data_IF_323035887624
#
_entry.id   IF_323035887624
#
_cell.length_a   1.000
_cell.length_b   1.000
_cell.length_c   1.000
_cell.angle_alpha   90.00
_cell.angle_beta   90.00
_cell.angle_gamma   90.00
#
_symmetry.space_group_name_H-M   'P 1'
#
loop_
_entity.id
_entity.type
_entity.pdbx_description
1 polymer ?
#
# COMPACT_ATOMS: atom_id res chain seq x y z
N UNK A 1 -19.66 -13.60 3.75
CA UNK A 1 -19.69 -13.51 2.61
C UNK A 1 -21.44 -14.16 2.49
N UNK A 2 -22.06 -13.79 1.73
CA UNK A 2 -23.83 -13.73 1.27
C UNK A 2 -23.99 -14.90 0.48
N UNK A 3 -25.43 -15.65 0.81
CA UNK A 3 -25.23 -17.21 0.08
C UNK A 3 -25.22 -16.89 -1.73
N UNK A 4 -25.48 -15.57 -2.42
CA UNK A 4 -25.63 -15.66 -3.42
C UNK A 4 -24.20 -15.38 -4.22
N UNK A 5 -22.90 -15.49 -3.36
CA UNK A 5 -21.57 -14.83 -3.72
C UNK A 5 -21.21 -16.42 -3.74
N UNK A 6 -21.80 -17.33 -3.02
CA UNK A 6 -21.15 -18.73 -2.57
C UNK A 6 -21.80 -19.56 -3.83
N UNK A 7 -22.88 -19.54 -4.21
CA UNK A 7 -23.57 -20.31 -5.18
C UNK A 7 -22.50 -20.55 -6.67
N UNK A 8 -22.26 -22.36 -6.50
CA UNK A 8 -21.72 -22.75 -7.19
C UNK A 8 -19.74 -22.90 -7.44
N UNK A 9 -19.45 -22.51 -6.10
CA UNK A 9 -18.01 -22.57 -6.04
C UNK A 9 -17.53 -23.32 -5.17
N UNK A 10 -16.44 -24.18 -5.11
CA UNK A 10 -15.88 -25.01 -4.65
C UNK A 10 -14.89 -24.35 -4.26
N UNK A 11 -14.02 -25.24 -2.95
CA UNK A 11 -12.26 -25.05 -2.87
C UNK A 11 -11.19 -24.56 -3.48
N UNK A 12 -11.86 -25.18 -4.34
CA UNK A 12 -10.86 -25.58 -5.93
C UNK A 12 -11.41 -25.23 -7.05
N UNK A 13 -12.33 -24.12 -6.83
CA UNK A 13 -12.71 -23.69 -8.13
C UNK A 13 -13.39 -22.50 -8.04
N UNK A 14 -13.29 -21.33 -7.87
CA UNK A 14 -14.08 -19.96 -8.07
C UNK A 14 -14.01 -19.23 -9.37
N UNK A 15 -14.03 -19.98 -10.19
CA UNK A 15 -14.11 -19.22 -11.65
C UNK A 15 -15.57 -18.66 -12.09
N UNK A 16 -16.53 -19.25 -11.24
CA UNK A 16 -17.87 -18.73 -11.53
C UNK A 16 -17.83 -17.09 -11.44
N UNK A 17 -17.15 -16.59 -9.70
CA UNK A 17 -16.95 -15.51 -9.11
C UNK A 17 -16.47 -14.68 -10.19
N UNK A 18 -15.41 -14.69 -10.93
CA UNK A 18 -14.66 -14.44 -12.23
C UNK A 18 -15.09 -13.98 -13.16
N UNK A 19 -15.77 -15.21 -13.69
CA UNK A 19 -17.36 -15.13 -14.92
C UNK A 19 -18.41 -13.78 -14.82
N UNK A 20 -18.51 -13.50 -13.65
CA UNK A 20 -20.03 -13.22 -12.82
C UNK A 20 -19.79 -11.62 -12.85
N UNK A 21 -18.28 -11.19 -12.45
CA UNK A 21 -18.66 -9.86 -11.62
C UNK A 21 -16.62 -9.28 -12.52
N UNK A 22 -16.38 -10.04 -13.08
CA UNK A 22 -15.25 -9.64 -13.33
C UNK A 22 -13.94 -9.72 -12.61
N UNK A 23 -12.28 -9.42 -13.24
CA UNK A 23 -11.68 -9.71 -12.74
C UNK A 23 -11.08 -8.80 -11.55
N UNK A 24 -11.40 -7.44 -11.46
CA UNK A 24 -11.27 -6.10 -10.51
C UNK A 24 -12.23 -6.61 -9.15
N UNK A 25 -12.95 -7.04 -9.14
CA UNK A 25 -14.54 -7.78 -8.62
C UNK A 25 -14.25 -8.93 -7.57
N UNK A 26 -13.60 -9.97 -8.67
CA UNK A 26 -12.97 -10.84 -8.05
C UNK A 26 -11.70 -10.71 -7.14
N UNK A 27 -10.77 -9.83 -7.59
CA UNK A 27 -9.58 -9.69 -6.45
C UNK A 27 -10.43 -9.20 -5.41
N UNK A 28 -11.13 -8.29 -5.12
CA UNK A 28 -11.88 -7.54 -4.46
C UNK A 28 -12.34 -8.38 -3.36
N UNK A 29 -13.40 -9.41 -3.51
CA UNK A 29 -14.34 -10.15 -3.24
C UNK A 29 -13.14 -10.69 -2.18
N UNK A 30 -12.26 -11.38 -2.87
CA UNK A 30 -11.75 -12.70 -2.37
C UNK A 30 -10.55 -12.08 -1.27
N UNK A 31 -10.07 -10.93 -1.35
CA UNK A 31 -9.45 -9.75 -0.25
C UNK A 31 -10.37 -9.78 0.91
N UNK A 32 -11.57 -9.21 0.65
CA UNK A 32 -12.42 -8.72 1.55
C UNK A 32 -13.19 -9.97 1.97
N UNK A 33 -13.04 -10.92 2.01
CA UNK A 33 -13.88 -12.55 2.51
C UNK A 33 -12.83 -13.15 3.03
N UNK A 34 -11.22 -13.17 2.82
CA UNK A 34 -10.60 -13.13 3.58
C UNK A 34 -10.07 -12.18 5.17
N UNK A 35 -10.82 -11.41 5.07
CA UNK A 35 -10.59 -10.19 6.01
C UNK A 35 -11.92 -10.80 6.92
N UNK A 36 -13.49 -11.38 6.05
CA UNK A 36 -14.03 -11.64 6.96
C UNK A 36 -13.74 -13.01 7.71
N UNK A 37 -13.33 -14.05 7.13
CA UNK A 37 -13.22 -15.13 7.41
C UNK A 37 -12.18 -15.51 8.40
N UNK A 38 -10.77 -15.13 8.48
CA UNK A 38 -10.19 -15.49 9.37
C UNK A 38 -9.94 -14.25 10.71
N UNK A 39 -9.45 -15.46 11.62
CA UNK A 39 -9.02 -15.19 12.84
C UNK A 39 -7.65 -14.57 12.93
N UNK A 40 -7.66 -13.17 13.23
CA UNK A 40 -6.24 -12.55 13.19
C UNK A 40 -6.29 -10.58 14.12
N UNK A 41 -5.23 -10.72 14.46
CA UNK A 41 -4.87 -9.25 14.93
C UNK A 41 -4.82 -8.51 14.03
N UNK A 42 -3.81 -8.67 13.45
CA UNK A 42 -2.98 -8.06 11.78
C UNK A 42 -2.87 -9.01 11.15
N UNK A 43 -3.44 -8.26 9.30
CA UNK A 43 -2.98 -9.42 8.39
C UNK A 43 -2.11 -8.46 7.66
N UNK A 44 -1.94 -9.11 6.38
CA UNK A 44 -0.91 -8.04 5.59
C UNK A 44 -1.57 -8.70 3.98
N UNK A 45 -1.56 -8.15 3.19
CA UNK A 45 -2.26 -8.16 1.79
C UNK A 45 -1.17 -7.75 0.80
N UNK A 46 -0.03 -9.06 0.66
CA UNK A 46 0.43 -8.88 -0.60
C UNK A 46 0.05 -9.85 -1.80
N UNK A 47 0.67 -8.50 -2.78
CA UNK A 47 0.60 -9.31 -4.43
C UNK A 47 1.49 -10.23 -4.28
N UNK A 48 1.11 -11.31 -5.21
CA UNK A 48 1.87 -12.64 -5.80
C UNK A 48 3.42 -12.51 -5.94
N UNK A 49 3.32 -11.11 -6.12
CA UNK A 49 4.74 -11.18 -7.10
C UNK A 49 5.36 -10.56 -6.34
N UNK A 50 4.93 -10.38 -4.89
CA UNK A 50 5.92 -10.07 -3.53
C UNK A 50 7.83 -10.43 -3.40
N UNK A 51 8.77 -9.94 -3.43
CA UNK A 51 10.15 -10.69 -3.18
C UNK A 51 10.80 -10.04 -2.02
N UNK A 52 11.43 -10.64 -1.35
CA UNK A 52 12.36 -10.27 -0.19
C UNK A 52 13.62 -10.20 -0.60
N UNK A 53 13.91 -8.54 -0.71
CA UNK A 53 15.16 -8.17 -0.58
C UNK A 53 16.49 -8.00 0.10
N UNK A 54 16.12 -8.33 0.97
CA UNK A 54 17.04 -8.26 2.40
C UNK A 54 16.99 -9.52 3.49
N UNK A 55 17.61 -9.97 4.36
CA UNK A 55 17.74 -10.81 5.01
C UNK A 55 16.89 -9.72 6.57
N UNK A 56 15.65 -10.65 7.10
CA UNK A 56 15.08 -9.52 8.05
C UNK A 56 13.46 -10.94 8.39
N UNK A 57 12.81 -10.30 9.14
CA UNK A 57 11.74 -10.98 9.92
C UNK A 57 9.94 -10.43 9.07
N UNK A 58 9.52 -10.90 8.92
CA UNK A 58 8.07 -10.38 8.41
C UNK A 58 7.39 -9.54 9.38
N UNK A 59 7.83 -10.40 10.87
CA UNK A 59 8.13 -9.02 12.22
C UNK A 59 7.97 -7.83 12.20
N UNK A 60 9.61 -7.36 11.33
CA UNK A 60 9.65 -6.10 11.39
C UNK A 60 8.70 -5.37 10.43
N UNK A 61 7.87 -5.98 9.78
CA UNK A 61 6.92 -5.29 8.90
C UNK A 61 5.51 -4.60 9.67
N UNK A 62 5.32 -5.24 10.39
CA UNK A 62 4.32 -5.59 11.12
C UNK A 62 4.54 -4.27 12.61
N UNK A 63 5.75 -4.79 13.24
CA UNK A 63 6.14 -4.00 14.21
C UNK A 63 6.42 -2.73 13.91
N UNK A 64 6.70 -2.14 12.91
CA UNK A 64 6.94 -0.80 12.16
C UNK A 64 5.43 -0.03 12.01
N UNK A 65 4.79 -0.86 11.23
CA UNK A 65 3.53 -0.32 11.34
C UNK A 65 2.70 -0.07 12.72
N UNK A 66 2.74 -0.80 13.74
CA UNK A 66 2.14 -0.68 15.19
C UNK A 66 2.79 0.54 15.58
N UNK A 67 3.75 0.57 15.58
CA UNK A 67 4.96 1.54 16.12
C UNK A 67 4.39 2.84 15.76
N UNK A 68 3.69 3.34 14.32
CA UNK A 68 3.85 4.71 13.51
C UNK A 68 2.66 4.17 12.34
N UNK A 69 1.66 3.99 12.82
CA UNK A 69 0.71 3.41 11.90
C UNK A 69 0.10 4.88 10.71
N UNK A 70 0.26 5.01 9.52
CA UNK A 70 -0.35 5.91 8.60
C UNK A 70 -0.78 5.58 7.86
N UNK A 71 -1.97 6.50 7.48
CA UNK A 71 -2.52 7.01 6.46
C UNK A 71 -1.64 7.97 4.98
N UNK A 72 -1.39 7.06 4.46
CA UNK A 72 -0.31 8.25 3.67
C UNK A 72 -1.50 8.68 2.67
N UNK A 73 -1.67 10.16 2.27
CA UNK A 73 -2.81 11.05 0.92
C UNK A 73 -1.69 12.09 0.45
N UNK A 74 -2.10 11.89 -1.12
CA UNK A 74 -1.81 12.76 -1.65
C UNK A 74 -2.45 13.77 -2.47
N UNK A 75 -1.93 14.51 -3.32
CA UNK A 75 -2.42 15.32 -4.43
C UNK A 75 -2.47 15.40 -5.44
N UNK A 76 -0.68 14.71 -6.14
CA UNK A 76 -0.20 14.32 -7.03
C UNK A 76 -1.06 12.51 -7.73
N UNK A 77 -1.36 12.99 -8.92
CA UNK A 77 -2.19 12.21 -9.98
C UNK A 77 -3.33 11.94 -9.66
N UNK A 78 -3.99 12.69 -8.83
CA UNK A 78 -5.38 12.92 -8.62
C UNK A 78 -6.23 13.20 -10.20
N UNK A 79 -6.47 12.34 -10.52
CA UNK A 79 -7.09 12.64 -11.97
C UNK A 79 -8.58 12.20 -11.71
N UNK A 80 -9.22 12.38 -12.69
CA UNK A 80 -10.44 11.83 -13.19
C UNK A 80 -10.75 10.19 -12.32
N UNK A 81 -10.04 9.09 -13.02
CA UNK A 81 -10.04 7.78 -12.25
C UNK A 81 -10.14 7.13 -10.48
N UNK A 82 -9.18 8.75 -10.46
CA UNK A 82 -9.08 8.70 -8.99
C UNK A 82 -9.52 9.25 -8.23
N UNK A 83 -10.21 10.20 -8.51
CA UNK A 83 -11.44 10.84 -7.88
C UNK A 83 -12.62 9.65 -8.01
N UNK A 84 -13.05 9.03 -9.11
CA UNK A 84 -13.51 8.00 -9.45
C UNK A 84 -13.51 6.55 -8.16
N UNK A 85 -12.61 6.65 -8.32
CA UNK A 85 -11.89 5.23 -6.93
C UNK A 85 -12.00 6.12 -5.80
N UNK A 86 -12.01 7.48 -5.26
CA UNK A 86 -11.95 7.64 -3.96
C UNK A 86 -13.49 7.84 -3.70
N UNK A 87 -14.39 8.40 -4.57
CA UNK A 87 -16.05 8.83 -4.88
C UNK A 87 -16.58 7.29 -4.68
N UNK A 88 -16.29 6.30 -5.13
CA UNK A 88 -16.91 4.75 -4.75
C UNK A 88 -16.99 4.49 -3.34
N UNK A 89 -15.34 4.74 -2.89
CA UNK A 89 -14.41 4.14 -1.54
C UNK A 89 -15.38 5.08 -0.45
N UNK A 90 -15.71 6.53 -0.77
CA UNK A 90 -16.64 7.15 0.20
C UNK A 90 -18.40 7.04 0.28
N UNK A 91 -18.52 6.53 -0.73
CA UNK A 91 -20.30 6.22 -0.94
C UNK A 91 -20.00 4.59 -0.23
N UNK A 92 -19.19 4.05 -0.25
CA UNK A 92 -19.75 2.22 0.52
C UNK A 92 -19.54 2.79 1.76
N UNK A 93 -19.08 3.98 2.41
CA UNK A 93 -19.13 4.49 3.74
C UNK A 93 -20.27 5.33 4.12
N UNK A 94 -21.13 5.66 3.20
CA UNK A 94 -22.14 6.29 3.22
C UNK A 94 -21.81 7.53 3.29
N UNK A 95 -20.86 8.81 2.56
CA UNK A 95 -20.27 9.34 2.57
C UNK A 95 -20.24 10.11 1.46
N UNK A 96 -19.65 11.10 1.45
CA UNK A 96 -19.39 12.26 -0.08
C UNK A 96 -17.64 11.86 0.32
N UNK A 97 -16.98 12.50 -1.06
CA UNK A 97 -15.59 12.29 -1.16
C UNK A 97 -14.98 13.64 -0.42
N UNK A 98 -16.09 14.54 -0.01
CA UNK A 98 -15.83 16.22 0.12
C UNK A 98 -14.89 15.68 1.37
N UNK A 99 -15.80 14.91 2.61
CA UNK A 99 -15.93 15.03 3.67
C UNK A 99 -14.39 14.52 3.84
N UNK A 100 -13.37 14.14 2.74
CA UNK A 100 -11.81 13.72 3.25
C UNK A 100 -10.76 14.30 2.33
N UNK A 101 -10.92 15.63 1.84
CA UNK A 101 -10.39 16.44 0.61
C UNK A 101 -10.32 15.72 -0.99
N UNK A 102 -11.66 16.44 -1.14
CA UNK A 102 -11.89 16.16 -2.50
C UNK A 102 -11.04 16.52 -3.45
N UNK A 103 -9.29 16.91 -3.32
CA UNK A 103 -8.50 17.14 -4.44
C UNK A 103 -7.42 16.00 -3.38
N UNK A 104 -7.57 14.96 -2.77
CA UNK A 104 -6.66 14.07 -1.87
C UNK A 104 -7.08 12.42 -2.34
N UNK A 105 -5.85 11.49 -2.64
CA UNK A 105 -6.12 10.22 -2.82
C UNK A 105 -5.23 9.12 -1.82
N UNK A 106 -5.52 8.21 -1.35
CA UNK A 106 -4.90 7.65 -0.04
C UNK A 106 -4.02 6.41 -0.58
N UNK A 107 -3.76 6.03 -2.20
CA UNK A 107 -3.17 5.10 -3.05
C UNK A 107 -1.89 5.29 -2.83
N UNK A 108 -1.32 5.94 -1.58
CA UNK A 108 0.15 5.72 -1.10
C UNK A 108 0.41 4.94 -0.14
N UNK A 109 -0.27 4.24 0.43
CA UNK A 109 0.31 3.07 1.61
C UNK A 109 0.11 2.09 0.83
N UNK A 110 1.43 1.61 1.03
CA UNK A 110 2.17 0.45 -0.22
C UNK A 110 1.91 -0.84 0.68
N UNK A 111 1.73 -0.57 2.23
CA UNK A 111 1.92 -1.65 3.25
C UNK A 111 0.45 -1.65 4.13
N UNK A 112 -0.28 -3.04 3.16
CA UNK A 112 -1.42 -3.25 3.48
C UNK A 112 -1.88 -4.16 4.48
N UNK A 113 -1.51 -3.43 5.65
CA UNK A 113 -1.99 -3.86 7.24
C UNK A 113 -3.42 -3.86 7.73
N UNK A 114 -3.97 -5.03 7.73
CA UNK A 114 -5.14 -4.58 7.74
C UNK A 114 -5.28 -5.23 9.81
N UNK A 115 -5.62 -4.30 10.44
CA UNK A 115 -6.14 -4.77 11.62
C UNK A 115 -7.59 -5.10 12.03
N UNK A 116 -7.92 -6.84 12.53
CA UNK A 116 -9.39 -6.90 12.68
C UNK A 116 -10.32 -5.97 13.54
N UNK A 117 -9.92 -5.61 14.34
CA UNK A 117 -10.70 -4.36 14.65
C UNK A 117 -11.17 -3.82 14.12
N UNK A 118 -10.55 -3.23 12.99
CA UNK A 118 -10.83 -1.69 12.14
C UNK A 118 -11.75 -2.25 11.32
N UNK A 119 -11.47 -3.48 10.84
CA UNK A 119 -12.18 -3.95 9.64
C UNK A 119 -13.68 -4.00 10.71
N UNK A 120 -13.79 -4.51 11.83
CA UNK A 120 -14.97 -4.92 12.06
C UNK A 120 -15.68 -4.11 12.35
N UNK A 121 -15.31 -2.95 12.94
CA UNK A 121 -15.72 -1.66 12.90
C UNK A 121 -16.28 -0.64 11.57
N UNK A 122 -15.57 -0.82 10.44
CA UNK A 122 -15.70 -0.65 8.99
C UNK A 122 -16.67 -1.38 8.59
N UNK A 123 -17.20 -2.66 8.91
CA UNK A 123 -18.11 -3.38 7.78
C UNK A 123 -19.58 -2.84 8.64
N UNK A 124 -19.48 -2.82 10.06
CA UNK A 124 -20.62 -2.47 11.21
C UNK A 124 -20.91 -1.00 10.67
N UNK A 125 -20.17 -0.11 10.62
CA UNK A 125 -20.22 0.94 9.97
C UNK A 125 -20.99 1.18 8.73
N UNK A 126 -20.50 0.50 7.51
CA UNK A 126 -21.13 0.53 6.16
C UNK A 126 -22.79 0.08 6.72
N UNK A 127 -22.76 -1.22 7.40
CA UNK A 127 -24.25 -2.01 7.31
C UNK A 127 -25.50 -0.81 8.22
N UNK A 128 -24.46 -0.06 8.82
CA UNK A 128 -25.54 0.77 9.59
C UNK A 128 -25.82 1.99 8.89
N UNK A 129 -24.94 2.94 8.39
CA UNK A 129 -25.16 3.78 7.28
C UNK A 129 -25.98 3.98 6.38
N UNK A 130 -25.78 2.73 5.79
CA UNK A 130 -27.19 2.24 4.53
C UNK A 130 -28.29 0.98 4.77
N UNK A 131 -28.30 0.72 6.23
CA UNK A 131 -29.75 0.08 6.57
C UNK A 131 -29.61 -1.36 5.62
N UNK A 132 -28.57 -1.90 5.58
CA UNK A 132 -28.20 -2.94 4.25
C UNK A 132 -26.96 -3.89 5.09
N UNK A 133 -27.02 -4.99 4.16
CA UNK A 133 -25.73 -6.25 4.69
C UNK A 133 -24.61 -5.53 3.41
N UNK A 134 -23.39 -5.49 4.35
CA UNK A 134 -22.16 -5.09 4.41
C UNK A 134 -21.88 -5.23 2.50
N UNK A 135 -21.97 -6.72 2.29
CA UNK A 135 -21.80 -7.21 0.63
C UNK A 135 -22.14 -6.87 -0.24
N UNK A 136 -23.45 -6.63 -0.13
CA UNK A 136 -24.86 -5.92 -1.11
C UNK A 136 -24.31 -4.41 -1.62
N UNK A 137 -23.72 -3.83 -0.65
CA UNK A 137 -23.59 -2.68 -0.52
C UNK A 137 -22.16 -2.24 -0.90
N UNK A 138 -21.58 -3.42 -0.94
CA UNK A 138 -19.90 -2.96 -1.57
C UNK A 138 -20.40 -3.43 -3.41
N UNK A 139 -21.07 -4.53 -3.53
CA UNK A 139 -21.70 -4.89 -4.98
C UNK A 139 -22.03 -3.84 -5.75
N UNK A 140 -22.84 -2.99 -4.61
CA UNK A 140 -23.95 -1.87 -5.34
C UNK A 140 -23.01 -0.63 -5.34
N UNK A 141 -21.91 -0.36 -5.08
CA UNK A 141 -20.84 0.11 -4.66
C UNK A 141 -19.64 0.04 -5.96
N UNK A 142 -20.05 -0.88 -6.93
CA UNK A 142 -19.34 -1.48 -8.22
C UNK A 142 -17.47 -1.67 -7.65
N UNK A 143 -17.66 -2.65 -6.13
CA UNK A 143 -16.35 -3.17 -6.08
C UNK A 143 -15.56 -2.17 -5.84
N UNK A 144 -15.82 -1.00 -4.49
CA UNK A 144 -14.37 0.21 -4.46
C UNK A 144 -13.13 -0.93 -4.19
N UNK A 145 -11.83 0.01 -4.35
CA UNK A 145 -10.61 -0.43 -4.55
C UNK A 145 -10.74 -0.52 -2.45
N UNK A 146 -10.53 -1.69 -2.13
CA UNK A 146 -10.39 -2.04 -0.55
C UNK A 146 -9.82 -1.40 0.05
N UNK A 147 -8.53 -0.92 0.38
CA UNK A 147 -8.23 -0.33 1.03
C UNK A 147 -8.11 1.39 1.06
N UNK A 148 -8.83 1.94 0.26
CA UNK A 148 -9.62 3.33 0.03
C UNK A 148 -10.68 3.13 1.31
N UNK A 149 -11.28 2.24 0.91
CA UNK A 149 -12.57 2.31 2.15
C UNK A 149 -11.80 2.14 3.60
N UNK A 150 -11.11 1.09 3.57
CA UNK A 150 -10.06 1.16 4.39
C UNK A 150 -9.47 2.49 5.59
N UNK A 151 -9.21 2.82 4.73
CA UNK A 151 -7.80 3.57 4.86
C UNK A 151 -9.02 4.99 5.37
N UNK A 152 -10.37 5.35 4.55
CA UNK A 152 -11.43 6.35 4.65
C UNK A 152 -11.57 6.16 6.09
N UNK A 153 -12.10 4.93 5.99
CA UNK A 153 -12.95 4.60 6.95
C UNK A 153 -12.12 5.02 9.06
N UNK A 154 -10.53 4.63 8.35
CA UNK A 154 -9.94 5.32 9.65
C UNK A 154 -9.87 6.79 9.60
N UNK A 155 -9.86 7.45 8.66
CA UNK A 155 -10.04 8.82 8.84
C UNK A 155 -11.07 9.26 9.14
N UNK A 156 -12.53 8.70 8.94
CA UNK A 156 -13.56 9.38 9.64
C UNK A 156 -13.69 8.93 10.79
N UNK A 157 -13.37 7.59 11.05
CA UNK A 157 -13.47 7.38 12.66
C UNK A 157 -12.47 8.02 13.82
N UNK A 158 -11.53 8.51 13.22
CA UNK A 158 -9.86 9.45 14.15
C UNK A 158 -10.97 10.64 14.25
N UNK A 159 -12.03 11.09 13.33
CA UNK A 159 -13.01 12.45 13.39
C UNK A 159 -13.61 12.35 14.63
N UNK A 160 -14.57 11.23 14.38
CA UNK A 160 -15.60 11.00 14.92
C UNK A 160 -15.37 10.25 16.65
N UNK A 161 -14.46 9.66 16.89
CA UNK A 161 -14.44 8.81 17.91
C UNK A 161 -13.33 9.48 18.95
N UNK A 162 -13.44 8.70 20.13
CA UNK A 162 -12.02 8.66 20.99
C UNK A 162 -11.47 7.32 20.81
N UNK A 163 -11.71 6.30 19.90
CA UNK A 163 -11.00 5.37 20.29
C UNK A 163 -9.57 5.45 19.75
N UNK A 164 -8.84 4.61 21.00
CA UNK A 164 -7.68 4.71 20.47
C UNK A 164 -6.73 3.99 19.76
N UNK A 165 -7.70 3.13 18.94
CA UNK A 165 -7.51 2.48 17.70
C UNK A 165 -6.90 3.65 16.49
N UNK A 166 -8.12 4.44 16.47
CA UNK A 166 -8.31 4.95 15.47
C UNK A 166 -7.11 6.62 15.49
N UNK A 167 -7.07 6.96 17.03
CA UNK A 167 -6.69 8.07 17.25
C UNK A 167 -5.26 7.87 17.25
N UNK A 168 -4.55 7.09 16.84
CA UNK A 168 -3.51 6.78 16.87
C UNK A 168 -2.95 6.64 15.55
N UNK A 169 -3.64 6.51 14.75
CA UNK A 169 -3.37 6.67 12.91
C UNK A 169 -3.01 8.53 12.90
N UNK A 170 -1.76 8.43 11.98
CA UNK A 170 -1.19 9.38 11.91
C UNK A 170 -1.61 9.93 10.60
N UNK A 171 -1.92 11.07 9.63
CA UNK A 171 -2.96 11.52 8.70
C UNK A 171 -1.58 12.63 7.94
N UNK A 172 -0.66 11.68 7.27
CA UNK A 172 0.27 12.89 6.35
C UNK A 172 0.02 12.63 4.97
N UNK A 173 0.51 14.60 4.58
CA UNK A 173 0.66 14.11 3.42
C UNK A 173 2.13 13.77 2.27
N UNK A 174 1.99 13.23 1.64
CA UNK A 174 3.36 12.49 1.01
C UNK A 174 4.27 13.85 0.44
N UNK A 175 3.61 14.69 -0.13
CA UNK A 175 4.39 15.98 -0.66
C UNK A 175 4.72 16.65 0.44
N UNK A 176 4.27 17.14 1.75
CA UNK A 176 4.54 17.37 2.82
C UNK A 176 5.99 17.20 3.69
N UNK A 177 5.48 15.55 3.76
CA UNK A 177 7.31 14.88 4.01
C UNK A 177 7.72 14.55 3.29
N UNK A 178 7.91 14.41 2.01
CA UNK A 178 9.14 14.78 1.13
C UNK A 178 9.51 16.31 0.99
N UNK A 179 9.43 17.24 1.32
CA UNK A 179 9.91 18.28 1.27
C UNK A 179 10.55 18.66 2.90
N UNK A 180 9.75 17.99 3.65
CA UNK A 180 10.90 18.05 4.89
C UNK A 180 11.90 16.64 4.73
N UNK A 181 11.88 16.33 4.26
CA UNK A 181 13.26 15.38 4.58
C UNK A 181 13.98 16.04 3.35
N UNK A 182 13.84 17.10 2.74
CA UNK A 182 14.75 17.76 1.42
C UNK A 182 14.75 17.28 -0.15
N UNK A 183 13.27 16.31 -0.43
CA UNK A 183 13.30 15.88 -1.84
C UNK A 183 12.34 16.51 -2.55
N UNK A 184 12.15 17.72 -2.36
CA UNK A 184 11.67 18.61 -2.83
C UNK A 184 11.53 18.35 -4.07
N UNK A 185 12.46 18.63 -4.82
CA UNK A 185 12.85 18.44 -6.77
C UNK A 185 12.37 17.07 -6.88
N UNK A 186 12.52 15.97 -6.42
CA UNK A 186 11.62 15.00 -6.41
C UNK A 186 10.45 14.72 -7.08
N UNK A 187 9.32 15.88 -6.69
CA UNK A 187 8.13 16.13 -6.71
C UNK A 187 7.96 16.23 -8.12
N UNK A 188 8.25 17.27 -8.83
CA UNK A 188 8.66 17.90 -9.83
C UNK A 188 8.79 16.77 -10.98
N UNK A 189 10.00 15.66 -10.71
CA UNK A 189 10.58 14.23 -11.09
C UNK A 189 9.49 13.43 -11.70
N UNK A 190 8.70 13.51 -10.54
CA UNK A 190 7.27 12.58 -10.97
C UNK A 190 5.83 12.62 -11.02
N UNK A 191 5.85 14.02 -10.69
CA UNK A 191 4.38 14.64 -11.31
C UNK A 191 3.80 14.23 -12.52
N UNK A 192 5.12 14.26 -13.33
CA UNK A 192 4.22 14.05 -14.90
C UNK A 192 3.89 12.40 -15.55
N UNK A 193 4.53 11.57 -14.42
CA UNK A 193 3.65 10.30 -14.42
C UNK A 193 2.55 9.80 -14.54
N UNK A 194 1.39 8.81 -14.50
CA UNK A 194 0.39 8.77 -14.76
C UNK A 194 -0.23 7.35 -13.87
N UNK A 195 -1.32 6.82 -13.30
CA UNK A 195 -1.75 5.94 -12.68
C UNK A 195 -0.85 5.35 -11.14
N UNK A 196 -0.38 6.06 -10.62
CA UNK A 196 0.46 5.89 -9.61
C UNK A 196 0.68 7.02 -8.42
N UNK A 197 0.72 6.33 -7.26
CA UNK A 197 0.93 7.91 -6.33
C UNK A 197 2.43 7.77 -5.87
N UNK A 198 2.64 8.74 -5.43
CA UNK A 198 4.14 9.37 -4.89
C UNK A 198 5.13 8.03 -4.33
N UNK A 199 4.56 7.72 -3.54
CA UNK A 199 5.03 6.55 -2.79
C UNK A 199 5.18 5.32 -3.80
N UNK A 200 4.61 4.73 -4.62
CA UNK A 200 4.94 4.26 -5.52
C UNK A 200 6.00 3.91 -6.50
N UNK A 201 6.44 5.68 -6.68
CA UNK A 201 7.34 6.17 -7.77
C UNK A 201 8.49 6.43 -7.16
N UNK A 202 8.74 6.65 -5.50
CA UNK A 202 9.82 6.54 -4.62
C UNK A 202 11.35 6.04 -5.08
N UNK A 203 11.64 5.10 -5.81
CA UNK A 203 12.57 4.26 -6.40
C UNK A 203 12.57 4.80 -7.60
N UNK A 204 12.01 5.70 -7.87
CA UNK A 204 12.94 6.67 -9.05
C UNK A 204 13.88 7.57 -9.21
N UNK A 205 13.55 8.19 -7.88
CA UNK A 205 14.74 8.81 -7.18
C UNK A 205 15.70 8.72 -7.05
N UNK A 206 16.41 7.01 -7.32
CA UNK A 206 17.30 6.86 -7.33
C UNK A 206 18.35 6.76 -8.54
N UNK A 207 17.15 6.79 -9.87
CA UNK A 207 17.67 7.20 -11.15
C UNK A 207 18.41 7.91 -11.53
N UNK A 208 19.70 8.72 -11.80
CA UNK A 208 19.88 9.55 -12.63
C UNK A 208 19.09 10.49 -13.49
N UNK A 209 19.16 12.19 -12.68
CA UNK A 209 20.35 12.83 -12.28
C UNK A 209 19.62 12.81 -10.78
N UNK A 210 18.85 11.76 -9.95
CA UNK A 210 18.28 12.48 -8.83
C UNK A 210 19.15 11.57 -8.13
N UNK A 211 19.43 10.20 -8.11
CA UNK A 211 20.23 9.46 -7.13
C UNK A 211 21.43 10.43 -5.93
N UNK A 212 21.50 11.91 -6.17
CA UNK A 212 22.35 12.36 -5.15
C UNK A 212 21.48 12.97 -4.11
N UNK A 213 20.05 12.38 -4.20
CA UNK A 213 19.14 12.13 -3.23
C UNK A 213 18.55 10.86 -2.43
N UNK A 214 19.19 9.81 -2.70
CA UNK A 214 19.34 8.65 -1.97
C UNK A 214 19.50 8.46 -0.41
N UNK A 215 20.47 9.34 0.01
CA UNK A 215 20.32 9.80 2.02
C UNK A 215 19.32 9.79 2.18
N UNK A 216 18.59 11.03 1.99
CA UNK A 216 17.34 11.69 2.00
C UNK A 216 16.06 11.32 1.99
N UNK A 217 15.98 9.98 0.82
CA UNK A 217 15.67 8.58 0.90
C UNK A 217 15.76 7.74 1.98
N UNK A 218 16.77 7.17 2.20
CA UNK A 218 16.86 5.95 3.28
C UNK A 218 16.23 6.87 4.77
N UNK A 219 16.44 8.38 5.15
CA UNK A 219 16.20 8.90 6.01
C UNK A 219 14.78 8.75 6.00
N UNK A 220 14.38 8.88 4.94
CA UNK A 220 12.71 9.34 5.25
C UNK A 220 11.41 7.49 5.68
N UNK A 221 12.57 6.97 4.34
CA UNK A 221 12.21 5.62 4.71
C UNK A 221 12.81 5.44 6.21
N UNK A 222 13.49 5.40 6.82
CA UNK A 222 13.80 4.66 8.12
C UNK A 222 13.11 5.73 9.00
N UNK A 223 12.35 6.97 9.32
CA UNK A 223 11.99 7.70 9.74
C UNK A 223 9.77 7.24 9.62
N UNK A 224 9.73 6.49 8.63
CA UNK A 224 8.41 5.99 8.62
C UNK A 224 8.44 4.41 8.40
N UNK A 225 9.13 3.77 8.84
CA UNK A 225 9.37 2.43 8.88
C UNK A 225 8.75 2.02 7.77
N UNK A 226 9.37 2.53 6.50
CA UNK A 226 8.94 2.07 5.57
C UNK A 226 9.44 0.67 4.70
N UNK A 227 9.28 -0.61 5.38
CA UNK A 227 10.00 -1.52 4.86
C UNK A 227 10.14 -2.33 3.76
N UNK A 228 8.33 -2.27 3.43
CA UNK A 228 7.52 -2.82 1.96
C UNK A 228 7.58 -1.37 1.04
N UNK A 229 8.00 -1.72 -0.77
CA UNK A 229 7.94 -0.49 -1.53
C UNK A 229 7.20 -2.01 -2.84
N UNK A 230 6.81 -0.63 -3.33
CA UNK A 230 6.67 -0.95 -4.95
C UNK A 230 7.65 -0.49 -6.03
N UNK A 231 8.57 -1.49 -6.61
CA UNK A 231 9.57 -0.97 -7.81
C UNK A 231 9.41 -1.97 -8.69
N UNK A 232 9.27 -1.13 -9.96
CA UNK A 232 8.63 -2.19 -11.30
C UNK A 232 9.41 -2.75 -11.85
N UNK A 233 11.20 -1.54 -12.12
CA UNK A 233 11.98 -2.36 -12.82
C UNK A 233 13.00 -1.81 -11.93
N UNK A 234 14.61 -2.42 -12.13
CA UNK A 234 16.18 -1.46 -11.53
C UNK A 234 17.06 -0.37 -12.67
N UNK A 235 16.26 -0.34 -13.82
CA UNK A 235 16.49 0.05 -15.32
C UNK A 235 17.16 1.27 -15.02
N UNK A 236 18.02 1.94 -15.40
CA UNK A 236 19.04 3.33 -14.97
C UNK A 236 19.21 3.73 -14.00
N UNK A 237 18.81 2.81 -12.47
CA UNK A 237 19.01 3.50 -11.18
C UNK A 237 20.71 3.62 -11.24
N UNK A 238 20.87 4.30 -10.21
CA UNK A 238 22.53 4.46 -10.12
C UNK A 238 22.58 3.20 -8.90
N UNK A 239 23.56 2.16 -9.09
CA UNK A 239 23.85 1.33 -8.64
C UNK A 239 23.98 1.35 -7.19
N UNK A 240 24.85 2.42 -6.86
CA UNK A 240 25.91 2.38 -5.73
C UNK A 240 24.07 2.97 -4.80
N UNK A 241 23.68 3.70 -5.38
CA UNK A 241 22.05 4.43 -4.62
C UNK A 241 21.33 3.87 -4.11
N UNK A 242 20.95 2.56 -5.30
CA UNK A 242 19.53 1.89 -4.86
C UNK A 242 20.49 0.41 -3.70
N UNK A 243 21.30 0.18 -4.05
CA UNK A 243 21.87 -0.80 -2.99
C UNK A 243 22.17 0.25 -1.64
N UNK A 244 22.38 1.16 -1.17
CA UNK A 244 22.59 2.23 0.09
C UNK A 244 20.94 2.55 0.00
N UNK A 245 19.82 2.41 -0.58
CA UNK A 245 18.28 2.79 -0.31
C UNK A 245 17.70 1.56 0.10
N UNK A 246 18.26 0.47 -0.57
CA UNK A 246 17.44 -1.07 0.03
C UNK A 246 17.97 -1.45 1.33
N UNK A 247 19.51 -0.99 1.48
CA UNK A 247 20.36 -1.56 2.67
C UNK A 247 19.94 -0.54 3.62
N UNK A 248 20.39 0.40 3.77
CA UNK A 248 20.28 1.70 4.68
C UNK A 248 19.23 2.02 4.73
N UNK A 249 17.81 1.80 3.95
CA UNK A 249 16.77 2.34 4.16
C UNK A 249 16.09 1.30 5.23
N UNK A 250 16.59 0.22 5.25
CA UNK A 250 16.10 -0.94 5.87
C UNK A 250 14.93 -1.84 4.95
N UNK A 251 15.05 -1.71 3.80
CA UNK A 251 13.64 -2.10 2.63
C UNK A 251 13.76 -3.41 2.96
N UNK A 252 13.13 -4.98 3.37
CA UNK A 252 12.69 -6.02 3.45
C UNK A 252 12.14 -6.41 2.08
N UNK A 253 11.38 -6.01 1.52
CA UNK A 253 10.37 -6.31 0.62
C UNK A 253 10.13 -5.54 -0.64
N UNK A 254 9.99 -5.85 -1.80
CA UNK A 254 9.08 -5.50 -3.03
C UNK A 254 7.58 -6.28 -2.89
N UNK A 255 6.82 -5.11 -3.17
CA UNK A 255 5.43 -6.05 -2.72
C UNK A 255 4.83 -6.12 -4.27
N UNK A 256 5.20 -5.16 -5.18
CA UNK A 256 4.33 -5.02 -6.68
C UNK A 256 5.38 -4.62 -7.72
N UNK A 257 5.76 -5.48 -8.84
CA UNK A 257 6.03 -4.90 -10.66
C UNK A 257 7.72 -5.93 -10.49
N UNK A 258 8.51 -6.08 -9.19
CA UNK A 258 9.25 -6.87 -8.67
C UNK A 258 10.00 -7.16 -9.97
N UNK A 259 11.06 -6.23 -10.08
CA UNK A 259 12.16 -6.91 -11.05
C UNK A 259 12.76 -7.98 -10.27
N UNK A 260 13.84 -8.72 -11.55
CA UNK A 260 14.82 -9.62 -11.28
C UNK A 260 16.12 -9.14 -10.97
N UNK A 261 15.65 -8.53 -8.84
CA UNK A 261 16.72 -7.88 -8.14
C UNK A 261 17.86 -8.65 -7.59
N UNK A 262 17.18 -10.05 -7.33
CA UNK A 262 18.50 -11.32 -6.86
C UNK A 262 19.11 -11.12 -8.35
N UNK A 263 18.81 -11.67 -9.53
CA UNK A 263 19.57 -11.91 -10.69
C UNK A 263 20.92 -10.85 -10.74
N UNK A 264 20.20 -9.57 -10.40
CA UNK A 264 20.48 -7.80 -10.56
C UNK A 264 21.99 -8.03 -9.93
N UNK A 265 21.69 -8.41 -8.15
CA UNK A 265 22.95 -8.80 -7.75
C UNK A 265 23.72 -9.66 -8.02
N UNK A 266 23.61 -10.74 -8.14
CA UNK A 266 24.35 -11.96 -8.47
C UNK A 266 25.43 -11.45 -9.86
N UNK A 267 24.45 -10.51 -10.91
CA UNK A 267 25.29 -10.35 -11.64
C UNK A 267 26.78 -9.84 -11.74
N UNK A 268 25.82 -8.31 -10.77
CA UNK A 268 27.06 -7.59 -10.23
C UNK A 268 28.21 -8.26 -9.38
N UNK A 269 27.88 -9.40 -8.60
CA UNK A 269 28.76 -9.86 -7.76
C UNK A 269 29.82 -11.29 -8.39
N UNK A 270 29.13 -11.43 -9.54
CA UNK A 270 30.06 -11.81 -10.99
C UNK A 270 31.08 -11.14 -11.20
N UNK A 271 30.72 -10.10 -11.59
CA UNK A 271 31.48 -8.96 -12.37
C UNK A 271 32.28 -8.10 -10.97
N UNK A 272 32.19 -8.62 -10.10
CA UNK A 272 33.43 -8.45 -8.88
C UNK A 272 33.19 -6.78 -8.30
N UNK A 273 32.17 -6.47 -8.24
CA UNK A 273 31.56 -5.43 -7.60
C UNK A 273 31.47 -5.92 -6.55
N UNK A 274 32.07 -4.64 -5.58
CA UNK A 274 31.78 -4.71 -3.76
C UNK A 274 30.43 -4.08 -3.50
N UNK A 275 29.67 -4.87 -3.63
CA UNK A 275 28.21 -4.90 -2.63
C UNK A 275 28.44 -4.41 -1.56
N UNK A 276 28.34 -3.55 -0.73
CA UNK A 276 29.09 -3.11 1.16
C UNK A 276 28.79 -3.87 1.76
N UNK A 277 29.54 -4.27 2.53
CA UNK A 277 29.69 -5.43 3.98
C UNK A 277 28.73 -5.73 4.21
N UNK A 278 27.96 -6.78 4.11
CA UNK A 278 26.99 -7.60 5.05
C UNK A 278 27.83 -8.95 4.59
N UNK A 279 29.14 -8.97 5.20
CA UNK A 279 29.50 -10.24 6.23
C UNK A 279 28.49 -11.20 6.96
N UNK A 280 27.34 -11.75 6.01
CA UNK A 280 26.23 -12.18 6.69
C UNK A 280 27.21 -13.85 6.43
N UNK A 281 27.60 -13.99 7.45
CA UNK A 281 28.16 -15.57 7.97
C UNK A 281 26.45 -16.28 8.06
N UNK A 282 26.46 -16.81 7.07
CA UNK A 282 24.45 -18.12 6.95
C UNK A 282 25.17 -19.35 7.74
N UNK A 283 25.14 -19.32 8.88
CA UNK A 283 24.96 -20.62 9.22
C UNK A 283 23.43 -21.36 9.82
#
# INVERSE_FOLDING_TARGET
MPARLRTDLTPEDTSGLLKKYDKYAYQSIKKMSAADHFDYDLAMWLDSEAIFVAPGEIRDIFEGHLQNPIVWRSRMSFQDREKFLMSKAAATLGRSINSFGDQLWLLESLQWIIEKPIWNDMVSSVEMAHGGNFWDIWIENSYPFELLVYYLHIIARKMETANSIFSSYRILETERELIRFGLAESISAMEGRRGTGFMERLPHLIAKPHSVLASNLVDFGRSYSLRALRMDSVDNFEESALDKFLIDGDIKMLVSGAPDIHKWWDDRINNGEAINNTETNYS
#
